data_IF_354891488219
#
_entry.id   IF_354891488219
#
_cell.length_a   1.000
_cell.length_b   1.000
_cell.length_c   1.000
_cell.angle_alpha   90.00
_cell.angle_beta   90.00
_cell.angle_gamma   90.00
#
_symmetry.space_group_name_H-M   'P 1'
#
loop_
_entity.id
_entity.type
_entity.pdbx_description
1 polymer ?
#
# COMPACT_ATOMS: atom_id res chain seq x y z
N UNK A 1 2.87 11.54 -13.29
CA UNK A 1 3.39 10.14 -12.14
C UNK A 1 4.00 9.46 -13.13
N UNK A 2 5.46 10.07 -12.66
CA UNK A 2 6.74 9.64 -13.67
C UNK A 2 6.77 8.08 -12.90
N UNK A 3 6.44 7.75 -11.68
CA UNK A 3 7.06 6.44 -11.13
C UNK A 3 5.83 5.25 -11.87
N UNK A 4 4.78 5.31 -12.00
CA UNK A 4 4.67 4.25 -13.06
C UNK A 4 4.40 3.96 -14.48
N UNK A 5 4.89 5.53 -14.81
CA UNK A 5 5.39 5.06 -16.53
C UNK A 5 6.47 3.81 -16.51
N UNK A 6 7.69 3.87 -15.27
CA UNK A 6 8.04 2.70 -15.21
C UNK A 6 7.82 1.05 -14.91
N UNK A 7 6.90 1.30 -14.21
CA UNK A 7 6.03 0.14 -14.32
C UNK A 7 4.64 -0.18 -14.28
N UNK A 8 4.67 -0.20 -15.59
CA UNK A 8 3.09 -0.11 -16.50
C UNK A 8 2.00 -0.92 -16.23
N UNK A 9 2.74 -2.53 -15.69
CA UNK A 9 1.33 -3.04 -15.24
C UNK A 9 0.90 -2.53 -14.41
N UNK A 10 1.01 -1.85 -12.96
CA UNK A 10 0.76 -1.27 -11.51
C UNK A 10 -0.32 0.35 -12.50
N UNK A 11 0.44 0.80 -13.72
CA UNK A 11 -0.51 1.56 -14.11
C UNK A 11 -1.71 1.29 -14.72
N UNK A 12 -1.57 -0.12 -15.34
CA UNK A 12 -2.55 -0.43 -15.88
C UNK A 12 -3.77 -0.82 -14.83
N UNK A 13 -3.33 -1.63 -13.89
CA UNK A 13 -4.30 -2.00 -12.76
C UNK A 13 -4.39 -0.84 -11.88
N UNK A 14 -4.35 0.41 -12.10
CA UNK A 14 -4.76 1.02 -11.21
C UNK A 14 -5.95 2.21 -12.01
N UNK A 15 -5.74 2.27 -13.57
CA UNK A 15 -6.37 2.68 -14.10
C UNK A 15 -7.82 1.91 -14.20
N UNK A 16 -7.47 0.66 -14.23
CA UNK A 16 -9.04 -0.30 -14.18
C UNK A 16 -9.74 0.01 -13.07
N UNK A 17 -9.28 -0.26 -11.94
CA UNK A 17 -10.03 -0.02 -10.54
C UNK A 17 -10.56 1.89 -11.07
N UNK A 18 -9.90 2.25 -11.15
CA UNK A 18 -10.21 4.10 -11.67
C UNK A 18 -11.25 3.66 -12.25
N UNK A 19 -11.98 3.39 -13.05
CA UNK A 19 -12.79 3.22 -14.12
C UNK A 19 -13.88 2.76 -12.99
N UNK A 20 -13.58 1.81 -12.24
CA UNK A 20 -14.78 1.15 -11.63
C UNK A 20 -15.06 1.62 -10.24
N UNK A 21 -14.22 2.68 -9.52
CA UNK A 21 -14.35 2.91 -8.26
C UNK A 21 -14.21 4.63 -8.29
N UNK A 22 -14.20 5.14 -7.26
CA UNK A 22 -13.41 6.52 -6.50
C UNK A 22 -12.34 6.39 -5.80
N UNK A 23 -10.85 6.56 -6.32
CA UNK A 23 -9.66 6.35 -6.06
C UNK A 23 -9.28 8.12 -5.42
N UNK A 24 -8.98 7.64 -4.31
CA UNK A 24 -8.11 9.08 -4.00
C UNK A 24 -6.54 8.64 -3.67
N UNK A 25 -5.55 9.05 -4.40
CA UNK A 25 -4.17 8.78 -3.97
C UNK A 25 -3.54 9.45 -3.39
N UNK A 26 -2.60 8.78 -2.56
CA UNK A 26 -1.87 9.23 -1.55
C UNK A 26 -0.30 8.51 -1.09
N UNK A 27 0.26 9.86 -0.83
CA UNK A 27 1.72 9.24 -0.62
C UNK A 27 2.93 10.71 -1.35
N UNK A 28 3.87 10.32 -1.16
CA UNK A 28 4.98 11.12 -1.88
C UNK A 28 4.69 11.49 -2.91
N UNK A 29 4.42 12.91 -2.97
CA UNK A 29 4.82 13.34 -4.87
C UNK A 29 2.89 13.79 -5.31
N UNK A 30 2.22 13.16 -4.41
CA UNK A 30 0.62 13.54 -4.16
C UNK A 30 0.25 14.80 -3.73
N UNK A 31 -0.77 15.47 -3.75
CA UNK A 31 -1.41 16.47 -3.49
C UNK A 31 -1.85 15.96 -2.21
N UNK A 32 -1.65 16.33 -1.08
CA UNK A 32 -2.50 16.29 0.30
C UNK A 32 -1.32 15.27 1.35
N UNK A 33 -0.72 15.06 0.73
CA UNK A 33 0.48 14.06 1.24
C UNK A 33 1.03 15.12 2.47
N UNK A 34 0.78 13.99 3.89
CA UNK A 34 1.63 14.47 4.79
C UNK A 34 2.12 13.54 5.88
N UNK A 35 3.82 13.26 6.03
CA UNK A 35 4.52 12.56 6.27
C UNK A 35 3.61 12.31 8.15
N UNK A 36 3.17 13.09 8.72
CA UNK A 36 2.55 13.35 10.12
C UNK A 36 0.77 12.80 9.89
N UNK A 37 0.02 12.50 8.94
CA UNK A 37 -0.80 12.11 8.67
C UNK A 37 -0.79 10.96 9.54
N UNK A 38 -1.83 10.78 10.31
CA UNK A 38 -2.47 9.25 10.75
C UNK A 38 -3.99 8.93 9.49
N UNK A 39 -4.30 7.59 9.76
CA UNK A 39 -5.23 7.32 9.04
C UNK A 39 -6.33 7.88 9.45
N UNK A 40 -6.81 8.69 9.62
CA UNK A 40 -7.94 9.45 10.89
C UNK A 40 -7.86 10.62 9.62
N UNK A 41 -6.65 11.42 9.54
CA UNK A 41 -6.54 12.23 8.89
C UNK A 41 -6.55 11.99 7.61
N UNK A 42 -6.12 11.38 7.09
CA UNK A 42 -6.14 11.04 5.17
C UNK A 42 -7.63 10.46 5.43
N UNK A 43 -8.50 9.90 5.68
CA UNK A 43 -9.91 9.59 5.97
C UNK A 43 -10.75 11.02 5.92
N UNK A 44 -10.35 12.32 6.62
CA UNK A 44 -10.93 13.45 6.05
C UNK A 44 -10.56 14.59 5.13
N UNK A 45 -8.98 14.10 4.46
CA UNK A 45 -8.37 14.59 3.47
C UNK A 45 -9.18 13.72 2.12
N UNK A 46 -9.96 12.35 2.56
CA UNK A 46 -10.27 12.41 1.21
C UNK A 46 -12.02 12.41 0.54
N UNK A 47 -12.15 12.69 0.05
CA UNK A 47 -13.59 13.46 -0.49
C UNK A 47 -14.60 12.16 -0.53
N UNK A 48 -14.35 11.42 0.35
CA UNK A 48 -15.77 10.05 -0.33
C UNK A 48 -15.27 8.97 1.20
N UNK A 49 -16.09 8.55 1.38
CA UNK A 49 -15.90 7.23 2.73
C UNK A 49 -15.19 6.15 1.91
N UNK A 50 -13.74 5.76 2.56
CA UNK A 50 -13.14 5.02 2.26
C UNK A 50 -13.77 2.79 2.39
N UNK A 51 -13.77 2.87 1.34
CA UNK A 51 -14.00 1.51 1.59
C UNK A 51 -12.67 0.27 1.93
N UNK A 52 -11.98 0.35 1.01
CA UNK A 52 -10.41 -0.12 0.48
C UNK A 52 -9.08 1.00 0.83
N UNK A 53 -7.95 -0.16 1.22
CA UNK A 53 -6.91 0.82 1.64
C UNK A 53 -6.13 -0.28 0.39
N UNK A 54 -5.15 0.13 -0.45
CA UNK A 54 -4.32 -0.56 -1.28
C UNK A 54 -2.86 0.22 -1.36
N UNK A 55 -2.22 -0.58 -0.59
CA UNK A 55 -0.91 -0.16 -0.53
C UNK A 55 0.10 -0.86 -2.07
N UNK A 56 0.21 0.68 -2.72
CA UNK A 56 0.61 0.46 -3.81
C UNK A 56 2.40 -0.69 -3.99
N UNK A 57 2.76 -0.93 -4.86
CA UNK A 57 4.08 -2.03 -5.13
C UNK A 57 5.07 -1.04 -4.45
N UNK A 58 5.58 0.12 -4.40
CA UNK A 58 6.05 0.95 -4.05
C UNK A 58 6.36 1.46 -2.89
N UNK A 59 5.42 1.18 -2.03
CA UNK A 59 4.83 1.97 -0.94
C UNK A 59 5.81 1.64 -0.10
N UNK A 60 6.10 -0.10 0.28
CA UNK A 60 7.01 -0.87 1.73
C UNK A 60 8.44 -0.59 1.22
N UNK A 61 9.56 -0.31 2.32
CA UNK A 61 10.68 -0.01 1.64
C UNK A 61 11.36 -1.41 1.70
N UNK A 62 11.90 -1.66 0.64
CA UNK A 62 12.58 -2.85 -0.42
C UNK A 62 14.23 -2.51 0.38
N UNK A 63 14.94 -1.67 0.80
CA UNK A 63 16.09 -1.67 1.25
C UNK A 63 15.97 -3.11 2.40
N UNK A 64 17.15 -4.03 2.30
CA UNK A 64 17.31 -4.77 3.66
C UNK A 64 18.00 -3.82 4.85
N UNK A 65 16.74 -4.42 5.71
CA UNK A 65 18.05 -4.01 7.08
C UNK A 65 17.65 -2.40 6.85
N UNK A 66 16.78 -1.82 6.34
CA UNK A 66 16.14 -0.46 6.82
C UNK A 66 14.81 -0.92 7.68
N UNK A 67 14.27 0.49 7.38
CA UNK A 67 12.59 0.01 8.37
C UNK A 67 11.97 0.01 7.12
N UNK A 68 10.72 -0.45 7.37
CA UNK A 68 9.75 -1.25 6.11
C UNK A 68 8.70 -0.43 5.82
N UNK A 69 8.19 0.09 6.82
CA UNK A 69 7.10 1.13 6.81
C UNK A 69 7.77 2.65 6.81
N UNK A 70 7.46 3.17 5.75
CA UNK A 70 7.88 4.42 5.46
C UNK A 70 6.92 5.33 5.99
N UNK A 71 5.72 4.99 7.00
CA UNK A 71 5.26 6.66 7.19
C UNK A 71 4.37 5.64 8.69
N UNK A 72 5.30 5.30 9.54
CA UNK A 72 4.45 4.77 10.60
C UNK A 72 3.26 5.69 11.65
N UNK A 73 3.48 6.83 11.12
CA UNK A 73 2.30 8.06 11.99
C UNK A 73 0.88 7.43 11.22
N UNK A 74 0.75 6.61 10.03
CA UNK A 74 -0.52 6.51 9.59
C UNK A 74 -1.51 5.57 10.80
N UNK A 75 -0.81 4.23 11.15
CA UNK A 75 -0.99 3.38 12.08
C UNK A 75 -2.10 2.67 11.40
N UNK A 76 -2.24 2.14 10.21
CA UNK A 76 -3.12 1.32 9.87
C UNK A 76 -3.66 0.23 10.58
N UNK A 77 -3.24 -0.18 11.68
CA UNK A 77 -3.46 -1.11 12.45
C UNK A 77 -4.93 -0.45 13.36
N UNK A 78 -5.01 0.30 13.15
CA UNK A 78 -6.18 0.96 14.44
C UNK A 78 -6.94 1.68 13.15
N UNK A 79 -7.54 1.50 11.99
CA UNK A 79 -8.45 0.95 11.24
C UNK A 79 -8.90 -0.59 10.90
N UNK A 80 -9.94 -0.71 10.60
CA UNK A 80 -11.02 -1.80 10.21
C UNK A 80 -11.28 -2.23 8.60
N UNK A 81 -10.93 -1.18 7.63
CA UNK A 81 -11.29 -0.80 6.86
C UNK A 81 -10.10 -1.78 6.05
N UNK A 82 -11.01 -2.51 4.88
CA UNK A 82 -10.28 -3.57 4.31
C UNK A 82 -8.91 -3.25 3.39
N UNK A 83 -7.88 -3.79 3.88
CA UNK A 83 -6.45 -3.17 3.41
C UNK A 83 -5.95 -4.48 2.53
N UNK A 84 -5.26 -3.89 1.32
CA UNK A 84 -4.69 -4.51 0.62
C UNK A 84 -3.70 -4.33 0.13
N UNK A 85 -2.03 -4.96 0.22
CA UNK A 85 -0.98 -4.86 -0.09
C UNK A 85 -0.43 -5.33 -1.61
N UNK A 86 -0.05 -4.94 -2.10
CA UNK A 86 0.61 -5.50 -3.20
C UNK A 86 2.32 -5.32 -3.26
N UNK A 87 2.93 -6.38 -2.89
CA UNK A 87 4.18 -6.95 -2.66
C UNK A 87 5.46 -6.46 -4.14
N UNK A 88 6.43 -5.63 -4.17
CA UNK A 88 7.13 -5.75 -4.98
C UNK A 88 8.18 -6.43 -4.35
N UNK A 89 9.22 -6.92 -4.89
CA UNK A 89 11.06 -7.40 -4.70
C UNK A 89 10.54 -8.38 -3.62
N UNK A 90 9.36 -9.30 -3.38
CA UNK A 90 9.14 -9.95 -2.16
C UNK A 90 10.58 -11.07 -1.90
N UNK A 91 11.67 -10.97 -2.35
CA UNK A 91 12.28 -11.67 -1.72
C UNK A 91 13.32 -11.08 -0.53
N UNK A 92 13.04 -9.34 -0.70
CA UNK A 92 14.13 -8.62 -0.24
C UNK A 92 13.31 -7.96 0.90
N UNK A 93 14.07 -8.09 1.95
CA UNK A 93 13.31 -7.33 3.13
C UNK A 93 12.07 -8.19 3.88
N UNK A 94 11.90 -9.44 3.07
CA UNK A 94 10.32 -10.39 3.26
C UNK A 94 9.67 -10.53 4.56
N UNK A 95 11.11 -10.78 5.58
CA UNK A 95 10.34 -10.81 6.50
C UNK A 95 9.91 -9.42 7.54
N UNK A 96 10.55 -8.99 7.47
CA UNK A 96 9.65 -7.22 7.94
C UNK A 96 8.68 -6.89 7.23
N UNK A 97 8.08 -7.42 5.76
CA UNK A 97 7.33 -7.09 5.07
C UNK A 97 6.25 -7.95 5.22
N UNK A 98 6.49 -9.23 5.86
CA UNK A 98 4.98 -9.97 6.44
C UNK A 98 4.74 -9.73 8.11
N UNK A 99 5.91 -9.37 8.61
CA UNK A 99 5.52 -8.86 9.61
C UNK A 99 4.69 -7.56 9.48
N UNK A 100 5.09 -6.34 9.21
CA UNK A 100 4.83 -5.29 8.77
C UNK A 100 2.89 -5.86 8.35
N UNK A 101 2.75 -6.66 7.39
CA UNK A 101 1.28 -7.15 6.78
C UNK A 101 0.65 -7.78 8.05
N UNK A 102 1.30 -8.31 8.71
CA UNK A 102 0.54 -9.16 9.49
C UNK A 102 0.29 -8.13 11.14
N UNK A 103 0.90 -7.13 11.37
CA UNK A 103 0.90 -6.47 12.54
C UNK A 103 -0.26 -5.19 12.35
N UNK A 104 -0.44 -4.81 11.17
CA UNK A 104 -1.66 -3.56 10.57
C UNK A 104 -2.71 -4.48 9.81
N UNK A 105 -2.95 -5.78 9.97
CA UNK A 105 -4.16 -7.04 9.78
C UNK A 105 -4.66 -6.55 8.43
N UNK A 106 -3.82 -6.44 7.44
CA UNK A 106 -3.99 -6.13 6.16
C UNK A 106 -4.70 -7.99 5.57
N UNK A 107 -5.94 -7.82 4.78
CA UNK A 107 -6.42 -8.65 4.36
C UNK A 107 -6.05 -9.90 3.21
N UNK A 108 -5.33 -8.95 2.10
CA UNK A 108 -4.68 -9.72 1.22
C UNK A 108 -3.75 -8.97 0.58
N UNK A 109 -2.55 -9.82 -0.22
CA UNK A 109 -1.79 -9.23 -0.61
C UNK A 109 -1.14 -10.03 -2.00
N UNK A 110 -1.08 -9.68 -2.77
CA UNK A 110 -0.30 -10.12 -4.39
C UNK A 110 0.92 -9.37 -4.28
N UNK A 111 1.33 -10.80 -5.19
CA UNK A 111 2.79 -10.67 -5.29
C UNK A 111 3.09 -10.87 -6.99
N UNK A 112 4.59 -10.41 -7.35
CA UNK A 112 4.25 -10.65 -9.38
C UNK A 112 4.56 -12.12 -9.33
N UNK A 113 4.82 -12.98 -8.19
CA UNK A 113 4.73 -15.03 -8.27
C UNK A 113 3.19 -15.54 -8.34
N UNK A 114 3.03 -16.28 -8.98
CA UNK A 114 1.40 -16.84 -9.01
C UNK A 114 1.29 -17.64 -7.31
N UNK A 115 2.11 -18.33 -6.39
CA UNK A 115 2.13 -19.02 -5.37
C UNK A 115 2.06 -17.59 -4.37
N UNK A 116 1.19 -16.65 -3.96
CA UNK A 116 0.85 -15.52 -3.00
C UNK A 116 1.09 -16.52 -1.91
N UNK A 117 -0.02 -17.81 -1.77
CA UNK A 117 0.16 -18.34 -0.57
C UNK A 117 1.27 -18.77 0.43
N UNK A 118 2.79 -18.78 -0.30
CA UNK A 118 3.78 -19.69 0.24
C UNK A 118 4.43 -17.99 1.00
N UNK A 119 4.10 -17.08 0.56
CA UNK A 119 4.36 -15.63 1.24
C UNK A 119 3.44 -14.77 2.90
N UNK A 120 2.11 -15.29 2.67
CA UNK A 120 1.07 -14.36 3.14
C UNK A 120 0.65 -15.64 4.22
N UNK A 121 0.55 -16.62 4.16
CA UNK A 121 -0.19 -17.80 4.81
C UNK A 121 0.70 -18.49 5.53
#
# INVERSE_FOLDING_TARGET
MEEYKSASYQYEVIKEISKQAQVYFYGPGFEGYDLNDSINEVKVKTPFKIDCIILGHSWLNDKDGGEVDPHPMLKLSKTNILKIVILNKEYTNLDAKLRFIRDNHFNLGFTHHHDIKRYIE
#
